data_IF_120121034412
#
_entry.id   IF_120121034412
#
_cell.length_a   1.000
_cell.length_b   1.000
_cell.length_c   1.000
_cell.angle_alpha   90.00
_cell.angle_beta   90.00
_cell.angle_gamma   90.00
#
_symmetry.space_group_name_H-M   'P 1'
#
loop_
_entity.id
_entity.type
_entity.pdbx_description
1 polymer ?
#
# COMPACT_ATOMS: atom_id res chain seq x y z
N UNK A 1 15.79 3.27 -18.62
CA UNK A 1 15.48 1.91 -18.42
C UNK A 1 15.29 1.39 -19.60
N UNK A 2 14.14 1.61 -20.84
CA UNK A 2 13.53 1.27 -21.84
C UNK A 2 14.87 1.10 -22.52
N UNK A 3 15.52 2.67 -23.11
CA UNK A 3 16.39 2.30 -23.79
C UNK A 3 17.73 1.66 -23.55
N UNK A 4 18.04 0.87 -22.29
CA UNK A 4 18.85 -0.06 -21.63
C UNK A 4 18.34 -1.45 -21.92
N UNK A 5 17.04 -1.61 -22.60
CA UNK A 5 16.64 -2.80 -22.91
C UNK A 5 15.91 -4.03 -21.56
N UNK A 6 15.37 -2.62 -20.38
CA UNK A 6 14.93 -3.04 -19.38
C UNK A 6 13.69 -2.34 -18.83
N UNK A 7 12.76 -2.38 -19.36
CA UNK A 7 11.66 -1.82 -19.62
C UNK A 7 11.12 -1.77 -17.61
N UNK A 8 10.58 -1.09 -17.21
CA UNK A 8 10.10 -0.79 -15.91
C UNK A 8 8.43 -1.58 -16.40
N UNK A 9 7.90 -2.29 -15.69
CA UNK A 9 6.75 -2.93 -16.09
C UNK A 9 5.38 -2.71 -14.61
N UNK A 10 5.95 -2.73 -13.54
CA UNK A 10 4.93 -2.47 -12.27
C UNK A 10 5.37 -1.61 -11.87
N UNK A 11 4.32 -0.55 -10.56
CA UNK A 11 5.12 -0.05 -9.31
C UNK A 11 4.52 -0.23 -8.17
N UNK A 12 4.66 -0.27 -7.28
CA UNK A 12 4.10 -1.13 -5.49
C UNK A 12 4.01 -0.20 -4.80
N UNK A 13 3.05 0.88 -5.07
CA UNK A 13 2.59 1.76 -4.16
C UNK A 13 1.95 1.41 -2.93
N UNK A 14 2.56 2.29 -1.44
CA UNK A 14 1.12 1.81 -0.43
C UNK A 14 -0.15 2.82 -0.88
N UNK A 15 -0.87 2.26 -0.66
CA UNK A 15 -2.33 2.91 -1.12
C UNK A 15 -3.44 1.69 -0.41
N UNK A 16 -4.49 2.38 0.11
CA UNK A 16 -5.08 1.80 1.09
C UNK A 16 -6.34 3.24 1.60
N UNK A 17 -7.47 2.72 1.56
CA UNK A 17 -8.53 4.08 1.89
C UNK A 17 -8.22 5.02 2.75
N UNK A 18 -7.16 4.46 3.86
CA UNK A 18 -6.87 5.77 4.58
C UNK A 18 -5.27 6.55 3.91
N UNK A 19 -4.66 5.92 3.01
CA UNK A 19 -3.40 6.41 2.35
C UNK A 19 -3.82 6.60 0.59
N UNK A 20 -4.01 7.88 0.37
CA UNK A 20 -4.48 8.16 -0.88
C UNK A 20 -3.57 8.94 -1.66
N UNK A 21 -2.22 9.09 -1.15
CA UNK A 21 -0.94 9.72 -2.04
C UNK A 21 -1.11 9.34 -3.89
N UNK A 22 -1.22 8.06 -3.73
CA UNK A 22 -0.78 7.62 -4.91
C UNK A 22 -1.83 8.00 -6.45
N UNK A 23 -3.15 8.64 -5.79
CA UNK A 23 -4.14 9.56 -6.91
C UNK A 23 -3.47 11.18 -7.11
N UNK A 24 -2.18 11.34 -6.71
CA UNK A 24 -1.82 12.54 -6.72
C UNK A 24 -0.22 12.45 -7.70
N UNK A 25 -1.22 11.87 -9.08
CA UNK A 25 -0.35 11.91 -10.19
C UNK A 25 -0.05 10.55 -10.61
N UNK A 26 0.85 9.54 -9.63
CA UNK A 26 1.26 8.28 -9.81
C UNK A 26 0.25 7.66 -10.37
N UNK A 27 -0.92 7.39 -10.48
CA UNK A 27 -1.93 6.68 -10.80
C UNK A 27 -2.09 7.47 -12.62
N UNK A 28 -2.27 8.49 -12.80
CA UNK A 28 -1.87 8.93 -13.89
C UNK A 28 -1.10 8.92 -15.19
N UNK A 29 0.53 9.26 -14.50
CA UNK A 29 2.09 8.49 -15.08
C UNK A 29 1.50 7.30 -15.20
N UNK A 30 1.52 6.19 -14.20
CA UNK A 30 1.74 4.61 -14.56
C UNK A 30 0.61 4.19 -15.62
N UNK A 31 -0.93 4.92 -16.12
CA UNK A 31 -1.78 4.88 -16.95
C UNK A 31 -0.86 5.39 -18.55
N UNK A 32 -0.80 6.55 -18.15
CA UNK A 32 0.16 6.86 -19.72
C UNK A 32 1.57 6.17 -19.91
N UNK A 33 2.46 5.69 -19.16
CA UNK A 33 3.28 4.91 -19.59
C UNK A 33 3.23 3.16 -19.37
N UNK A 34 1.73 2.79 -19.30
CA UNK A 34 1.17 1.63 -19.66
C UNK A 34 1.52 0.53 -18.49
N UNK A 35 2.23 1.09 -17.55
CA UNK A 35 2.55 0.11 -16.15
C UNK A 35 1.79 -0.33 -15.38
N UNK A 36 2.17 -1.77 -14.69
CA UNK A 36 0.81 -1.59 -14.04
C UNK A 36 1.13 -1.53 -12.35
N UNK A 37 0.03 -1.68 -11.53
CA UNK A 37 0.08 -0.85 -9.82
C UNK A 37 -0.19 -2.27 -9.33
N UNK A 38 0.59 -2.25 -8.56
CA UNK A 38 0.53 -3.38 -7.64
C UNK A 38 0.38 -3.03 -6.09
N UNK A 39 -1.23 -2.96 -5.36
CA UNK A 39 -0.90 -1.71 -4.15
C UNK A 39 -0.08 -2.83 -3.19
N UNK A 40 0.52 -2.78 -2.14
CA UNK A 40 0.79 -2.97 -0.80
C UNK A 40 -0.21 -2.25 0.31
N UNK A 41 0.02 -2.74 1.53
CA UNK A 41 -0.92 -2.54 2.50
C UNK A 41 -2.16 -2.42 2.31
N UNK A 42 -3.02 -2.35 1.32
CA UNK A 42 -4.27 -2.26 1.08
C UNK A 42 -5.32 -2.39 2.36
N UNK A 43 -4.87 -3.48 3.16
CA UNK A 43 -5.64 -2.90 4.42
C UNK A 43 -5.16 -2.23 5.81
N UNK A 44 -4.49 -1.28 5.27
CA UNK A 44 -4.07 -0.60 6.43
C UNK A 44 -3.45 -1.35 7.61
N UNK A 45 -2.12 -2.81 6.93
CA UNK A 45 -1.79 -3.92 8.72
C UNK A 45 -3.08 -3.98 9.24
N UNK A 46 -4.29 -4.46 8.63
CA UNK A 46 -5.30 -4.71 9.51
C UNK A 46 -6.29 -3.71 10.25
N UNK A 47 -6.02 -2.33 10.04
CA UNK A 47 -6.88 -1.52 10.77
C UNK A 47 -8.10 -1.19 9.72
N UNK A 48 -7.93 -1.56 8.22
CA UNK A 48 -9.26 -1.86 7.54
C UNK A 48 -10.01 -3.18 6.89
N UNK A 49 -9.98 -3.85 8.55
CA UNK A 49 -10.59 -4.92 8.69
C UNK A 49 -11.22 -5.01 9.97
N UNK A 50 -12.54 -5.72 10.55
CA UNK A 50 -12.83 -6.15 11.52
C UNK A 50 -11.76 -6.30 12.61
N UNK A 51 -10.64 -6.18 12.84
CA UNK A 51 -10.02 -7.37 13.48
C UNK A 51 -9.94 -6.18 14.61
N UNK A 52 -9.95 -4.66 14.67
CA UNK A 52 -10.09 -3.63 15.80
C UNK A 52 -11.49 -2.89 15.92
N UNK A 53 -12.59 -3.46 16.03
CA UNK A 53 -13.63 -2.81 15.87
C UNK A 53 -13.97 -3.18 17.62
N UNK A 54 -13.82 -4.18 18.14
CA UNK A 54 -13.46 -4.37 19.44
C UNK A 54 -12.25 -4.17 20.36
N UNK A 55 -12.26 -4.73 21.47
CA UNK A 55 -10.61 -4.81 22.42
C UNK A 55 -9.55 -5.22 21.06
N UNK A 56 -8.61 -4.80 21.15
CA UNK A 56 -7.06 -4.89 21.08
C UNK A 56 -6.93 -6.34 20.86
N UNK A 57 -6.50 -7.39 19.71
CA UNK A 57 -6.23 -8.90 20.06
C UNK A 57 -4.90 -9.02 21.00
N UNK A 58 -5.13 -9.89 21.33
CA UNK A 58 -3.77 -9.75 22.04
C UNK A 58 -2.13 -10.88 21.34
N UNK A 59 -2.51 -11.09 20.16
CA UNK A 59 -1.54 -11.13 19.36
C UNK A 59 -1.36 -9.98 18.17
N UNK A 60 -1.74 -9.02 18.83
CA UNK A 60 -1.52 -7.84 17.18
C UNK A 60 -0.54 -7.33 17.30
N UNK A 61 0.28 -6.88 16.30
CA UNK A 61 1.57 -6.21 16.57
C UNK A 61 1.25 -4.97 16.91
N UNK A 62 0.44 -4.36 17.48
CA UNK A 62 -0.11 -2.95 18.05
C UNK A 62 0.04 -3.28 19.79
N UNK A 63 -0.23 -4.33 20.22
CA UNK A 63 0.26 -4.50 21.75
C UNK A 63 1.47 -4.97 21.84
N UNK A 64 2.78 -5.45 21.18
CA UNK A 64 4.46 -5.24 20.74
C UNK A 64 4.67 -4.02 20.89
N UNK A 65 4.29 -2.75 20.45
CA UNK A 65 4.94 -1.84 19.93
C UNK A 65 4.33 -0.88 21.34
N UNK A 66 4.11 -1.27 22.56
CA UNK A 66 3.74 -0.24 23.47
C UNK A 66 4.76 -0.63 24.34
N UNK A 67 6.21 -1.52 24.42
CA UNK A 67 7.12 -1.79 25.29
C UNK A 67 8.51 -1.20 24.48
N UNK A 68 8.22 -0.19 24.47
CA UNK A 68 9.89 0.83 23.64
C UNK A 68 10.05 2.22 23.49
#
# INVERSE_FOLDING_TARGET
MRDRGTPLVIHQPSYSMFNGWAKDGLLDTVDELGLGVIAFSPLAQGLLTDRYLGEIPADSRTVTRAVR
#
